data_IF_923607287382
#
_entry.id   IF_923607287382
#
_cell.length_a   1.000
_cell.length_b   1.000
_cell.length_c   1.000
_cell.angle_alpha   90.00
_cell.angle_beta   90.00
_cell.angle_gamma   90.00
#
_symmetry.space_group_name_H-M   'P 1'
#
loop_
_entity.id
_entity.type
_entity.pdbx_description
1 polymer ?
#
# COMPACT_ATOMS: atom_id res chain seq x y z
N UNK A 1 8.95 -59.42 24.08
CA UNK A 1 8.97 -58.66 24.97
C UNK A 1 8.73 -57.13 24.12
N UNK A 2 6.96 -56.92 24.78
CA UNK A 2 6.55 -56.06 23.66
C UNK A 2 6.22 -54.90 25.05
N UNK A 3 6.53 -53.87 25.19
CA UNK A 3 6.71 -52.79 25.80
C UNK A 3 6.02 -51.19 25.41
N UNK A 4 5.06 -51.33 24.84
CA UNK A 4 4.21 -49.75 24.36
C UNK A 4 4.18 -49.57 25.45
N UNK A 5 4.67 -48.27 26.03
CA UNK A 5 4.67 -47.11 27.10
C UNK A 5 3.08 -46.12 26.37
N UNK A 6 2.45 -46.51 26.38
CA UNK A 6 1.24 -45.34 26.40
C UNK A 6 1.26 -44.26 27.51
N UNK A 7 2.31 -43.19 27.13
CA UNK A 7 2.08 -42.13 27.62
C UNK A 7 1.16 -41.27 27.09
N UNK A 8 -0.14 -41.36 27.82
CA UNK A 8 -1.70 -40.69 27.44
C UNK A 8 -1.01 -39.55 28.25
N UNK A 9 -0.67 -38.19 27.33
CA UNK A 9 -0.28 -37.08 27.71
C UNK A 9 -1.72 -36.39 28.08
N UNK A 10 -2.51 -36.52 29.31
CA UNK A 10 -3.43 -35.76 29.68
C UNK A 10 -3.32 -33.97 29.61
N UNK A 11 -3.58 -33.46 28.88
CA UNK A 11 -3.46 -32.20 28.42
C UNK A 11 -4.16 -31.33 29.21
N UNK A 12 -3.83 -30.55 30.00
CA UNK A 12 -4.74 -29.82 31.35
C UNK A 12 -5.47 -28.78 30.75
N UNK A 13 -6.64 -29.04 30.74
CA UNK A 13 -7.89 -28.49 29.82
C UNK A 13 -7.89 -26.94 30.61
N UNK A 14 -7.95 -26.49 31.33
CA UNK A 14 -7.35 -25.16 31.67
C UNK A 14 -6.42 -24.49 30.92
N UNK A 15 -5.52 -24.98 30.64
CA UNK A 15 -4.45 -24.28 29.65
C UNK A 15 -5.18 -23.91 28.14
N UNK A 16 -6.03 -24.90 27.81
CA UNK A 16 -6.54 -24.58 26.57
C UNK A 16 -7.35 -23.50 26.62
N UNK A 17 -8.21 -23.62 27.52
CA UNK A 17 -9.08 -22.10 27.54
C UNK A 17 -9.10 -20.86 28.09
N UNK A 18 -7.06 -20.70 28.72
CA UNK A 18 -6.78 -19.71 28.53
C UNK A 18 -5.95 -19.31 26.87
N UNK A 19 -5.12 -19.69 26.47
CA UNK A 19 -5.22 -19.77 25.05
C UNK A 19 -6.16 -19.41 24.33
N UNK A 20 -7.18 -19.87 24.15
CA UNK A 20 -8.48 -19.89 23.28
C UNK A 20 -9.06 -18.19 23.44
N UNK A 21 -9.00 -17.61 24.96
CA UNK A 21 -9.65 -16.77 24.98
C UNK A 21 -8.81 -15.26 24.96
N UNK A 22 -7.18 -15.24 24.53
CA UNK A 22 -6.52 -14.35 24.30
C UNK A 22 -6.58 -14.50 22.69
N UNK A 23 -6.34 -15.45 21.86
CA UNK A 23 -6.37 -15.44 20.37
C UNK A 23 -8.11 -14.60 20.04
N UNK A 24 -9.29 -14.77 20.46
CA UNK A 24 -10.26 -14.54 20.39
C UNK A 24 -10.40 -12.88 20.68
N UNK A 25 -9.35 -12.04 21.92
CA UNK A 25 -9.51 -10.92 22.03
C UNK A 25 -8.92 -9.94 20.96
N UNK A 26 -7.59 -10.87 20.41
CA UNK A 26 -6.91 -10.05 19.68
C UNK A 26 -7.39 -9.98 18.73
N UNK A 27 -8.30 -11.21 17.80
CA UNK A 27 -9.04 -10.96 16.57
C UNK A 27 -9.96 -9.89 16.54
N UNK A 28 -10.97 -9.93 17.82
CA UNK A 28 -11.87 -8.44 18.00
C UNK A 28 -11.18 -7.37 17.58
N UNK A 29 -10.17 -7.05 18.54
CA UNK A 29 -9.44 -5.72 18.21
C UNK A 29 -9.16 -5.80 17.06
N UNK A 30 -8.01 -6.39 16.06
CA UNK A 30 -8.07 -6.51 14.91
C UNK A 30 -8.83 -6.03 13.78
N UNK A 31 -10.59 -6.53 13.79
CA UNK A 31 -11.55 -6.17 12.91
C UNK A 31 -12.11 -4.90 13.43
N UNK A 32 -12.24 -4.52 14.60
CA UNK A 32 -12.38 -3.23 14.82
C UNK A 32 -11.96 -1.96 14.28
N UNK A 33 -10.00 -1.99 15.06
CA UNK A 33 -9.09 -1.00 14.17
C UNK A 33 -9.24 -1.25 12.57
N UNK A 34 -9.48 -2.59 12.10
CA UNK A 34 -9.75 -2.24 10.57
C UNK A 34 -11.15 -0.78 9.94
N UNK A 35 -12.07 -2.13 10.91
CA UNK A 35 -13.28 -0.93 10.44
C UNK A 35 -13.16 0.56 10.76
N UNK A 36 -12.08 0.53 11.80
CA UNK A 36 -12.12 2.39 12.20
C UNK A 36 -11.33 3.37 10.99
N UNK A 37 -10.26 2.03 10.94
CA UNK A 37 -9.43 3.01 9.82
C UNK A 37 -9.87 3.17 8.68
N UNK A 38 -10.66 1.98 7.87
CA UNK A 38 -11.58 1.91 7.08
C UNK A 38 -12.48 3.36 7.02
N UNK A 39 -13.21 3.07 8.07
CA UNK A 39 -14.21 4.25 7.82
C UNK A 39 -13.12 6.10 7.82
N UNK A 40 -12.38 6.30 8.92
CA UNK A 40 -11.74 7.14 8.74
C UNK A 40 -11.07 7.71 7.52
N UNK A 41 -10.72 6.27 7.27
CA UNK A 41 -9.90 6.91 5.40
C UNK A 41 -11.17 7.24 4.74
N UNK A 42 -12.55 6.42 4.36
CA UNK A 42 -13.54 7.04 3.94
C UNK A 42 -13.82 8.22 3.95
N UNK A 43 -13.91 8.77 5.06
CA UNK A 43 -14.07 10.10 5.83
C UNK A 43 -13.34 10.95 5.27
N UNK A 44 -11.84 11.10 4.96
CA UNK A 44 -10.85 11.67 4.90
C UNK A 44 -10.57 11.67 3.17
N UNK A 45 -11.25 10.71 2.42
CA UNK A 45 -11.42 11.04 1.12
C UNK A 45 -11.92 11.88 0.77
N UNK A 46 -12.92 12.40 1.90
CA UNK A 46 -13.78 14.02 1.00
C UNK A 46 -12.70 15.39 1.32
N UNK A 47 -11.92 14.85 1.57
CA UNK A 47 -10.51 15.76 2.09
C UNK A 47 -9.27 15.91 1.88
N UNK A 48 -9.29 15.89 0.40
CA UNK A 48 -8.01 15.80 -0.42
C UNK A 48 -6.74 15.80 0.20
N UNK A 49 -6.78 16.98 1.01
CA UNK A 49 -5.57 17.53 1.86
C UNK A 49 -4.89 16.73 2.96
N UNK A 50 -5.87 15.86 3.64
CA UNK A 50 -5.45 15.72 4.72
C UNK A 50 -5.39 14.03 4.62
N UNK A 51 -5.16 13.34 3.20
CA UNK A 51 -5.33 11.96 3.03
C UNK A 51 -4.14 11.57 3.24
N UNK A 52 -3.34 11.89 2.29
CA UNK A 52 -1.57 11.59 2.47
C UNK A 52 -1.19 11.11 4.09
N UNK A 53 -1.06 12.60 4.64
CA UNK A 53 -0.22 12.31 5.93
C UNK A 53 -1.21 11.28 7.14
N UNK A 54 -2.01 11.34 6.64
CA UNK A 54 -3.37 9.69 7.49
C UNK A 54 -2.49 8.72 6.85
N UNK A 55 -2.74 8.46 5.43
CA UNK A 55 -1.97 7.26 5.18
C UNK A 55 -0.41 6.83 4.94
N UNK A 56 0.09 7.89 5.32
CA UNK A 56 1.55 7.78 5.52
C UNK A 56 1.31 6.97 7.37
N UNK A 57 1.17 7.66 8.25
CA UNK A 57 0.56 7.18 9.24
C UNK A 57 0.39 5.94 9.73
N UNK A 58 -0.81 5.51 8.99
CA UNK A 58 -1.50 4.23 8.84
C UNK A 58 -0.42 3.31 8.51
N UNK A 59 0.63 3.39 7.64
CA UNK A 59 1.56 2.34 7.08
C UNK A 59 2.50 2.65 8.27
N UNK A 60 3.07 3.67 8.68
CA UNK A 60 4.08 3.73 10.41
C UNK A 60 3.18 2.59 11.57
N UNK A 61 2.26 2.46 11.20
CA UNK A 61 1.44 1.89 12.32
C UNK A 61 1.36 0.54 11.88
N UNK A 62 1.35 0.00 10.46
CA UNK A 62 1.20 -1.36 9.69
C UNK A 62 2.72 -1.91 9.87
N UNK A 63 3.63 -1.12 9.85
CA UNK A 63 5.41 -1.51 9.56
C UNK A 63 5.66 -1.50 11.24
N UNK A 64 4.74 -1.21 12.46
CA UNK A 64 5.19 -1.51 13.59
C UNK A 64 4.57 -3.13 13.91
N UNK A 65 3.53 -3.44 13.51
CA UNK A 65 2.55 -4.41 13.21
C UNK A 65 3.12 -6.33 12.79
N UNK A 66 3.63 -5.39 11.38
CA UNK A 66 4.39 -6.72 10.70
C UNK A 66 5.99 -6.81 11.23
N UNK A 67 6.43 -6.16 12.49
CA UNK A 67 7.72 -6.28 12.92
C UNK A 67 8.29 -7.59 13.15
N UNK A 68 7.60 -8.88 13.59
CA UNK A 68 7.41 -9.86 13.79
C UNK A 68 7.52 -10.77 12.58
N UNK A 69 7.23 -10.95 11.19
CA UNK A 69 6.99 -11.71 10.11
C UNK A 69 8.30 -10.79 9.03
N UNK A 70 9.10 -11.17 9.17
CA UNK A 70 10.52 -10.04 8.38
C UNK A 70 9.62 -9.87 6.44
N UNK A 71 8.69 -11.08 6.26
CA UNK A 71 8.67 -10.59 5.15
C UNK A 71 7.24 -9.52 4.91
N UNK A 72 5.98 -9.58 5.50
CA UNK A 72 5.16 -8.78 5.60
C UNK A 72 5.50 -7.36 5.99
N UNK A 73 6.75 -7.43 7.02
CA UNK A 73 7.67 -5.85 7.16
C UNK A 73 8.40 -5.42 5.74
N UNK A 74 9.11 -6.37 4.96
CA UNK A 74 9.61 -6.09 4.05
C UNK A 74 8.62 -5.10 2.97
N UNK A 75 7.64 -6.06 2.87
CA UNK A 75 6.83 -5.80 1.83
C UNK A 75 5.86 -4.27 2.26
N UNK A 76 5.38 -4.04 3.35
CA UNK A 76 4.82 -3.23 4.20
C UNK A 76 5.59 -1.88 4.24
N UNK A 77 7.35 -1.70 4.49
CA UNK A 77 7.97 -1.01 4.39
C UNK A 77 8.32 -0.46 3.07
N UNK A 78 8.19 -1.17 1.67
CA UNK A 78 8.57 -1.03 0.65
C UNK A 78 7.33 0.25 0.58
N UNK A 79 5.98 -0.06 0.83
CA UNK A 79 4.74 1.03 0.32
C UNK A 79 4.98 2.06 1.56
N UNK A 80 5.65 1.99 3.01
CA UNK A 80 5.60 3.34 3.75
C UNK A 80 6.86 3.97 2.79
N UNK A 81 7.79 3.78 2.72
CA UNK A 81 8.43 4.18 1.96
C UNK A 81 8.35 5.32 0.61
N UNK A 82 7.65 4.70 -0.36
CA UNK A 82 7.37 4.91 -1.65
C UNK A 82 6.40 6.12 -1.44
N UNK A 83 5.01 5.70 -0.37
CA UNK A 83 4.22 6.66 0.06
C UNK A 83 4.65 7.93 0.65
N UNK A 84 5.48 8.06 1.34
CA UNK A 84 6.11 8.78 2.25
C UNK A 84 7.03 9.89 1.43
N UNK A 85 7.60 9.30 0.35
CA UNK A 85 7.89 10.38 -0.92
C UNK A 85 7.06 10.91 -1.32
N UNK A 86 5.79 10.07 -1.96
CA UNK A 86 4.77 10.63 -2.48
C UNK A 86 4.31 11.67 -2.17
N UNK A 87 3.99 11.93 -0.33
CA UNK A 87 3.62 12.96 0.65
C UNK A 87 4.80 14.36 0.40
N UNK A 88 5.83 13.55 0.54
CA UNK A 88 7.38 14.64 0.48
C UNK A 88 6.98 15.09 -0.98
N UNK A 89 6.77 14.75 -2.02
CA UNK A 89 6.60 15.11 -3.15
C UNK A 89 5.79 16.23 -3.51
N UNK A 90 4.37 16.16 -3.26
CA UNK A 90 2.99 16.76 -2.98
C UNK A 90 3.17 17.79 -1.97
N UNK A 91 3.89 17.66 -0.60
CA UNK A 91 4.66 19.00 -0.20
C UNK A 91 5.35 19.51 -0.59
N UNK A 92 6.50 19.61 -1.19
CA UNK A 92 7.08 20.14 -2.44
C UNK A 92 6.79 20.80 -3.46
N UNK A 93 5.76 20.28 -4.37
CA UNK A 93 5.46 21.18 -5.06
C UNK A 93 4.21 22.05 -4.80
N UNK A 94 3.76 21.95 -3.91
CA UNK A 94 2.40 22.66 -3.79
C UNK A 94 2.83 23.65 -2.79
N UNK A 95 4.21 23.66 -1.89
CA UNK A 95 4.78 25.12 -0.92
C UNK A 95 6.17 25.38 -1.58
N UNK A 96 6.67 24.89 -2.68
CA UNK A 96 7.45 25.24 -3.36
C UNK A 96 7.53 25.23 -5.11
N UNK A 97 7.50 24.62 -5.57
CA UNK A 97 7.29 24.84 -6.89
C UNK A 97 6.22 25.39 -7.08
N UNK A 98 4.76 24.89 -7.17
CA UNK A 98 3.63 25.63 -8.21
C UNK A 98 3.74 27.31 -8.11
N UNK A 99 3.90 27.63 -6.92
CA UNK A 99 3.98 29.34 -5.90
C UNK A 99 5.11 29.99 -7.30
N UNK A 100 5.92 29.25 -7.81
CA UNK A 100 6.67 29.65 -8.96
C UNK A 100 6.56 29.79 -9.98
N UNK A 101 5.64 28.53 -10.63
CA UNK A 101 5.32 28.14 -12.17
C UNK A 101 3.77 28.94 -12.28
N UNK A 102 4.12 30.03 -13.43
CA UNK A 102 2.56 30.99 -14.01
C UNK A 102 1.51 29.64 -14.90
N UNK A 103 2.10 28.81 -15.13
CA UNK A 103 1.48 27.74 -16.40
C UNK A 103 0.53 26.28 -15.24
N UNK A 104 -0.42 26.02 -14.80
CA UNK A 104 -1.50 25.30 -14.54
C UNK A 104 -0.92 23.91 -15.79
N UNK A 105 -0.31 24.02 -16.63
CA UNK A 105 0.39 22.85 -17.69
C UNK A 105 1.57 22.15 -17.44
N UNK A 106 1.81 23.58 -16.76
CA UNK A 106 3.25 22.82 -16.12
C UNK A 106 3.29 22.39 -14.70
N UNK A 107 2.16 23.24 -13.95
CA UNK A 107 1.99 22.42 -12.62
C UNK A 107 1.55 20.98 -12.62
N UNK A 108 0.71 20.86 -13.75
CA UNK A 108 0.17 19.32 -14.08
C UNK A 108 1.07 18.68 -14.33
N UNK A 109 1.98 18.87 -15.47
CA UNK A 109 2.88 17.91 -15.90
C UNK A 109 3.98 17.64 -14.52
N UNK A 110 4.29 18.33 -13.20
CA UNK A 110 4.87 18.22 -12.50
C UNK A 110 4.50 17.25 -11.42
N UNK A 111 2.80 17.61 -11.32
CA UNK A 111 2.13 16.98 -10.28
C UNK A 111 1.73 15.25 -10.65
N UNK A 112 1.38 15.12 -11.70
CA UNK A 112 0.63 13.88 -12.29
C UNK A 112 1.84 12.81 -13.09
N UNK A 113 3.30 13.61 -13.49
CA UNK A 113 4.43 13.25 -13.51
C UNK A 113 5.43 12.84 -12.95
N UNK A 114 5.19 13.44 -11.59
CA UNK A 114 5.42 13.11 -10.36
C UNK A 114 5.29 12.03 -9.71
N UNK A 115 4.05 11.80 -9.74
CA UNK A 115 3.34 10.64 -8.64
C UNK A 115 3.37 9.62 -9.92
N UNK A 116 3.35 9.70 -11.36
CA UNK A 116 3.22 8.17 -12.23
C UNK A 116 4.85 8.09 -12.23
N UNK A 117 5.67 8.66 -11.65
CA UNK A 117 7.04 8.38 -11.47
C UNK A 117 7.15 7.62 -9.91
N UNK A 118 6.58 7.97 -8.90
CA UNK A 118 6.47 7.01 -7.86
C UNK A 118 6.02 5.93 -7.68
N UNK A 119 4.43 6.03 -8.28
CA UNK A 119 3.97 4.86 -8.79
C UNK A 119 4.71 3.72 -9.75
N UNK A 120 5.69 4.01 -10.72
CA UNK A 120 6.20 2.73 -11.45
C UNK A 120 7.39 2.71 -10.75
N UNK A 121 8.13 3.33 -9.39
CA UNK A 121 9.04 2.51 -8.75
C UNK A 121 8.39 1.76 -7.50
N UNK A 122 7.17 2.34 -7.34
CA UNK A 122 6.28 1.16 -6.54
C UNK A 122 6.37 0.04 -6.86
N UNK A 123 5.78 0.06 -8.30
CA UNK A 123 5.61 -0.73 -8.64
C UNK A 123 6.83 -2.19 -9.43
N UNK A 124 7.48 -1.33 -9.90
CA UNK A 124 9.18 -1.58 -10.19
C UNK A 124 9.47 -2.47 -8.30
N UNK A 125 9.65 -1.88 -7.32
CA UNK A 125 9.94 -2.49 -5.83
C UNK A 125 9.27 -3.21 -5.47
N UNK A 126 7.81 -3.77 -5.92
CA UNK A 126 6.89 -5.00 -5.64
C UNK A 126 7.74 -6.09 -6.57
N UNK A 127 7.81 -5.91 -8.11
CA UNK A 127 8.38 -6.73 -9.04
C UNK A 127 9.31 -7.46 -8.47
N UNK A 128 10.77 -6.75 -8.23
CA UNK A 128 11.81 -7.33 -7.63
C UNK A 128 12.08 -7.17 -6.05
N UNK A 129 10.70 -7.00 -5.35
CA UNK A 129 11.05 -7.24 -3.85
C UNK A 129 12.24 -8.41 -3.55
N UNK A 130 12.11 -9.51 -4.39
CA UNK A 130 13.24 -10.92 -4.08
C UNK A 130 14.54 -10.46 -4.35
N UNK A 131 14.81 -9.72 -5.57
CA UNK A 131 16.03 -9.06 -5.07
C UNK A 131 16.25 -8.20 -4.01
N UNK A 132 15.59 -6.90 -3.68
CA UNK A 132 15.08 -6.42 -2.85
C UNK A 132 15.70 -6.87 -1.44
N UNK A 133 15.01 -7.83 -1.10
CA UNK A 133 15.46 -9.11 -0.04
C UNK A 133 16.52 -9.10 0.32
N UNK A 134 16.93 -9.79 -0.62
CA UNK A 134 18.33 -10.64 -0.93
C UNK A 134 19.15 -9.07 -0.76
N UNK A 135 19.40 -8.55 -1.68
CA UNK A 135 20.28 -7.27 -1.55
C UNK A 135 20.26 -6.73 0.18
N UNK A 136 19.02 -6.63 0.77
CA UNK A 136 19.22 -5.97 2.61
C UNK A 136 19.42 -6.87 3.16
N UNK A 137 19.08 -8.19 3.34
CA UNK A 137 19.31 -9.22 4.35
C UNK A 137 20.46 -9.92 3.95
N UNK A 138 21.12 -9.83 2.83
CA UNK A 138 22.43 -10.40 2.52
C UNK A 138 22.07 -11.96 2.39
N UNK A 139 21.07 -12.25 2.12
CA UNK A 139 20.45 -13.50 1.93
C UNK A 139 20.31 -14.77 2.70
N UNK A 140 20.40 -13.58 4.45
CA UNK A 140 20.04 -14.24 5.30
C UNK A 140 19.11 -15.07 5.92
N UNK A 141 18.51 -15.15 5.35
CA UNK A 141 16.90 -15.32 6.21
C UNK A 141 16.16 -15.86 4.69
N UNK A 142 15.92 -16.93 5.47
CA UNK A 142 14.80 -17.93 4.23
C UNK A 142 13.77 -17.37 4.17
N UNK A 143 13.00 -17.33 5.47
CA UNK A 143 11.47 -16.74 5.50
C UNK A 143 10.68 -15.37 4.65
N UNK A 144 11.96 -14.48 4.27
CA UNK A 144 11.88 -13.75 3.00
C UNK A 144 11.49 -14.27 1.72
N UNK A 145 11.66 -15.40 1.38
CA UNK A 145 11.28 -16.40 0.17
C UNK A 145 10.14 -16.73 0.15
N UNK A 146 9.19 -16.69 1.39
CA UNK A 146 8.26 -17.30 1.76
C UNK A 146 6.92 -16.39 0.82
N UNK A 147 5.89 -17.09 0.20
CA UNK A 147 5.13 -16.35 -1.21
C UNK A 147 4.35 -15.70 -0.03
N UNK A 148 4.09 -14.69 0.04
CA UNK A 148 2.86 -13.86 0.43
C UNK A 148 1.77 -13.87 -0.37
N UNK A 149 1.03 -14.57 0.00
CA UNK A 149 -0.40 -14.39 -0.88
C UNK A 149 -1.14 -13.23 -1.17
N UNK A 150 -0.69 -12.21 -0.53
CA UNK A 150 -1.32 -10.44 -0.68
C UNK A 150 -0.62 -9.65 -2.04
N UNK A 151 0.58 -10.37 -2.27
CA UNK A 151 1.05 -9.90 -3.23
C UNK A 151 0.98 -10.10 -4.31
N UNK A 152 -0.25 -10.81 -5.23
CA UNK A 152 -0.76 -10.90 -6.21
C UNK A 152 -1.81 -9.54 -6.35
N UNK A 153 -2.42 -9.32 -5.56
CA UNK A 153 -3.73 -8.28 -5.36
C UNK A 153 -3.06 -7.69 -5.60
N UNK A 154 -2.01 -6.86 -4.51
CA UNK A 154 -0.82 -5.40 -4.38
C UNK A 154 -0.28 -5.19 -5.44
N UNK A 155 -0.35 -5.92 -6.19
CA UNK A 155 0.23 -6.29 -7.77
C UNK A 155 -0.69 -5.20 -8.91
N UNK A 156 -1.65 -6.05 -8.92
CA UNK A 156 -2.97 -5.30 -9.39
C UNK A 156 -3.29 -4.15 -9.24
N UNK A 157 -2.99 -3.84 -7.93
CA UNK A 157 -4.05 -2.49 -7.33
C UNK A 157 -2.72 -1.47 -7.60
N UNK A 158 -1.54 -1.77 -7.45
CA UNK A 158 -0.15 -0.62 -8.06
C UNK A 158 -0.60 -0.53 -9.53
N UNK A 159 -0.72 -1.67 -10.14
CA UNK A 159 -1.21 -1.68 -11.64
C UNK A 159 -2.00 -0.63 -11.90
N UNK A 160 -3.25 -0.61 -11.11
CA UNK A 160 -4.20 0.10 -11.36
C UNK A 160 -3.83 2.13 -10.86
N UNK A 161 -2.99 2.35 -10.38
CA UNK A 161 -2.78 3.52 -9.48
C UNK A 161 -1.85 4.28 -10.73
N UNK A 162 -0.42 3.11 -11.10
CA UNK A 162 0.09 3.46 -12.33
C UNK A 162 -0.83 4.06 -13.75
N UNK A 163 -1.75 3.22 -14.13
CA UNK A 163 -2.75 3.52 -15.14
C UNK A 163 -3.48 4.69 -14.82
N UNK A 164 -4.11 5.51 -13.50
CA UNK A 164 -4.75 6.03 -12.85
C UNK A 164 -3.63 7.34 -13.48
N UNK A 165 -1.93 7.26 -12.70
CA UNK A 165 -1.71 8.58 -12.80
C UNK A 165 -1.00 8.79 -14.51
N UNK A 166 -0.62 7.73 -15.09
CA UNK A 166 -0.74 7.66 -16.71
C UNK A 166 -1.55 8.32 -17.41
N UNK A 167 -3.26 8.58 -16.98
CA UNK A 167 -4.30 8.54 -17.72
C UNK A 167 -4.58 9.74 -17.25
N UNK A 168 -3.79 10.81 -16.27
CA UNK A 168 -4.45 11.74 -16.21
C UNK A 168 -3.29 12.92 -16.45
N UNK A 169 -2.13 11.83 -16.64
CA UNK A 169 -1.26 12.71 -17.49
C UNK A 169 -1.40 12.55 -19.28
N UNK A 170 -2.13 11.99 -19.54
CA UNK A 170 -2.25 11.92 -20.82
C UNK A 170 -3.77 13.11 -21.13
N UNK A 171 -4.41 12.75 -20.09
CA UNK A 171 -5.24 14.07 -20.00
C UNK A 171 -5.06 15.71 -19.91
N UNK A 172 -3.89 15.23 -19.30
CA UNK A 172 -3.14 17.00 -19.41
C UNK A 172 -2.97 17.14 -20.35
N UNK A 173 -1.90 16.44 -21.40
CA UNK A 173 -1.44 16.67 -22.78
C UNK A 173 -2.93 16.85 -23.72
N UNK A 174 -3.69 16.08 -24.12
CA UNK A 174 -4.72 16.26 -24.50
C UNK A 174 -5.37 17.67 -24.64
N UNK A 175 -6.06 17.80 -23.18
CA UNK A 175 -6.36 19.46 -23.00
C UNK A 175 -5.62 20.47 -23.31
N UNK A 176 -4.14 20.59 -23.39
CA UNK A 176 -3.27 21.17 -23.57
C UNK A 176 -2.50 21.08 -24.70
N UNK A 177 -3.24 20.43 -25.69
CA UNK A 177 -2.77 20.57 -26.82
C UNK A 177 -1.98 21.44 -28.34
N UNK A 178 -2.66 22.81 -27.63
CA UNK A 178 -2.10 24.13 -28.20
C UNK A 178 -0.95 23.85 -27.91
N UNK A 179 -0.47 24.09 -26.41
CA UNK A 179 1.18 24.01 -25.96
C UNK A 179 2.29 23.01 -27.18
N UNK A 180 1.48 21.90 -27.69
CA UNK A 180 2.14 21.05 -28.09
C UNK A 180 2.47 21.26 -29.73
N UNK A 181 1.41 22.78 -30.37
CA UNK A 181 1.50 22.85 -31.45
C UNK A 181 0.51 22.94 -32.48
N UNK A 182 -0.83 22.11 -31.95
CA UNK A 182 -1.32 21.96 -32.78
C UNK A 182 -2.56 23.09 -32.81
N UNK A 183 -3.01 23.40 -33.98
CA UNK A 183 -4.05 24.06 -34.29
C UNK A 183 -4.99 24.31 -32.79
N UNK A 184 -5.53 25.69 -32.27
CA UNK A 184 -6.70 26.44 -31.36
C UNK A 184 -7.92 25.49 -31.69
N UNK A 185 -8.61 25.27 -33.06
CA UNK A 185 -9.59 25.02 -33.66
C UNK A 185 -10.04 23.46 -33.57
N UNK A 186 -8.77 22.20 -33.41
CA UNK A 186 -8.64 21.20 -33.45
C UNK A 186 -8.63 21.31 -31.97
N UNK A 187 -7.92 21.93 -31.32
CA UNK A 187 -7.62 21.36 -29.65
C UNK A 187 -8.51 21.50 -28.76
N UNK A 188 -9.95 22.46 -29.46
CA UNK A 188 -10.50 22.90 -28.77
C UNK A 188 -11.56 21.71 -28.39
N UNK A 189 -11.64 20.78 -29.06
CA UNK A 189 -12.51 19.41 -29.24
C UNK A 189 -12.48 18.70 -28.12
N UNK A 190 -10.94 18.76 -27.19
CA UNK A 190 -10.11 18.24 -26.55
C UNK A 190 -10.53 18.80 -24.51
N UNK A 191 -10.84 19.91 -24.99
CA UNK A 191 -10.90 20.77 -23.54
C UNK A 191 -11.63 20.63 -22.35
N UNK A 192 -12.63 19.84 -23.23
CA UNK A 192 -14.10 19.08 -22.02
C UNK A 192 -13.47 17.44 -21.69
N UNK A 193 -12.33 17.42 -21.99
CA UNK A 193 -11.75 15.57 -21.89
C UNK A 193 -11.11 15.76 -20.04
N UNK A 194 -12.30 15.86 -19.41
CA UNK A 194 -11.80 16.28 -17.76
C UNK A 194 -11.58 15.02 -16.75
N UNK A 195 -12.12 13.77 -17.19
CA UNK A 195 -12.56 13.16 -16.29
C UNK A 195 -11.42 12.61 -15.21
N UNK A 196 -10.22 12.19 -15.48
CA UNK A 196 -8.89 12.28 -14.90
C UNK A 196 -8.98 12.76 -14.02
N UNK A 197 -8.90 14.29 -14.72
CA UNK A 197 -8.66 15.18 -13.37
C UNK A 197 -9.07 15.69 -13.01
N UNK A 198 -10.63 15.79 -13.17
CA UNK A 198 -11.93 15.95 -12.13
C UNK A 198 -11.91 15.31 -10.93
N UNK A 199 -11.69 13.65 -11.40
CA UNK A 199 -12.14 12.68 -10.53
C UNK A 199 -10.58 12.27 -10.11
N UNK A 200 -9.35 13.08 -9.98
CA UNK A 200 -8.18 12.16 -9.70
C UNK A 200 -7.68 11.70 -8.39
N UNK A 201 -8.18 12.59 -7.60
CA UNK A 201 -8.24 12.21 -6.02
C UNK A 201 -9.10 10.78 -5.85
N UNK A 202 -10.37 11.01 -5.93
CA UNK A 202 -11.07 9.90 -5.72
C UNK A 202 -10.79 8.69 -6.60
N UNK A 203 -10.33 8.41 -7.63
CA UNK A 203 -10.39 7.35 -8.39
C UNK A 203 -8.50 6.66 -7.84
N UNK A 204 -7.84 7.68 -7.22
CA UNK A 204 -6.83 7.26 -7.03
C UNK A 204 -6.47 6.67 -5.17
N UNK A 205 -7.67 7.57 -4.53
CA UNK A 205 -7.60 6.79 -3.10
C UNK A 205 -8.08 5.22 -2.57
N UNK A 206 -9.21 5.00 -3.62
CA UNK A 206 -9.57 3.88 -3.60
C UNK A 206 -8.86 2.70 -3.64
N UNK A 207 -8.31 2.27 -4.68
CA UNK A 207 -7.16 1.42 -4.87
C UNK A 207 -5.92 1.36 -3.74
N UNK A 208 -5.56 3.17 -3.46
CA UNK A 208 -4.68 3.03 -2.10
C UNK A 208 -4.79 2.54 -0.87
N UNK A 209 -6.61 3.21 -0.61
CA UNK A 209 -7.15 1.77 0.56
C UNK A 209 -6.91 0.46 0.68
N UNK A 210 -7.46 0.14 -0.54
CA UNK A 210 -7.13 -1.44 -0.92
C UNK A 210 -5.91 -1.41 -0.67
N UNK A 211 -4.90 -1.08 -1.41
CA UNK A 211 -3.54 -1.46 -0.94
C UNK A 211 -3.76 -0.93 0.53
N UNK A 212 -3.57 -0.76 1.44
CA UNK A 212 -3.21 -0.55 2.64
C UNK A 212 -3.91 -1.72 3.73
N UNK A 213 -5.36 -1.92 3.17
CA UNK A 213 -6.51 -3.25 3.72
C UNK A 213 -5.92 -4.59 3.13
N UNK A 214 -5.20 -4.77 2.08
CA UNK A 214 -4.67 -5.53 1.59
C UNK A 214 -3.14 -5.93 2.33
N UNK A 215 -2.76 -5.21 2.49
CA UNK A 215 -1.35 -5.69 3.89
C UNK A 215 -1.34 -5.49 4.98
N UNK A 216 -2.52 -5.01 5.53
CA UNK A 216 -2.90 -5.17 6.64
C UNK A 216 -3.80 -6.71 7.11
N UNK A 217 -4.59 -7.07 6.12
CA UNK A 217 -5.23 -8.42 6.06
C UNK A 217 -3.74 -9.67 5.65
N UNK A 218 -2.99 -9.26 4.86
CA UNK A 218 -1.18 -10.37 4.69
C UNK A 218 -1.14 -10.56 6.39
N UNK A 219 -0.92 -9.58 6.79
CA UNK A 219 -0.16 -9.79 7.93
C UNK A 219 -1.48 -10.33 9.45
N UNK A 220 -2.23 -10.09 8.89
CA UNK A 220 -3.47 -11.17 10.11
C UNK A 220 -3.71 -12.31 9.81
N UNK A 221 -3.04 -12.52 8.53
CA UNK A 221 -3.39 -13.71 7.63
C UNK A 221 -1.92 -14.94 8.17
N UNK A 222 -1.08 -14.11 8.28
CA UNK A 222 0.27 -14.56 8.25
C UNK A 222 0.76 -15.15 9.57
N UNK A 223 0.00 -14.05 10.70
CA UNK A 223 0.55 -14.16 12.14
C UNK A 223 -0.92 -15.15 12.49
N UNK A 224 -1.52 -15.56 12.11
CA UNK A 224 -2.66 -17.16 12.56
C UNK A 224 -2.08 -18.31 12.09
N UNK A 225 -1.08 -18.32 10.67
CA UNK A 225 -0.87 -19.30 10.42
C UNK A 225 0.93 -19.93 11.12
N UNK A 226 1.42 -19.23 11.67
CA UNK A 226 2.53 -19.42 12.53
C UNK A 226 2.82 -20.11 13.29
N UNK A 227 1.49 -20.87 14.15
CA UNK A 227 1.41 -20.91 15.50
C UNK A 227 1.88 -22.74 15.96
N UNK A 228 2.57 -23.22 15.02
CA UNK A 228 2.82 -24.81 15.04
C UNK A 228 4.01 -25.64 14.53
N UNK A 229 5.08 -24.97 13.99
CA UNK A 229 6.30 -25.38 14.28
C UNK A 229 7.31 -24.92 15.47
N UNK A 230 7.47 -24.18 16.22
CA UNK A 230 8.08 -24.10 17.24
C UNK A 230 8.03 -25.45 18.78
N UNK A 231 7.53 -26.08 18.69
CA UNK A 231 7.20 -26.76 19.69
C UNK A 231 8.15 -28.32 19.36
N UNK A 232 8.68 -28.91 18.83
CA UNK A 232 9.67 -29.96 18.33
C UNK A 232 10.97 -29.16 18.12
N UNK A 233 11.64 -28.99 19.31
CA UNK A 233 13.14 -29.42 19.82
C UNK A 233 13.67 -29.12 21.58
#
# INVERSE_FOLDING_TARGET
>A
MVGEVLKTSRQNPLQSRKTLKVGYMRSLFSLTLLTSVLALALASVAQATVFEPITCALLFILVVFARDDENSLLLTLVFAVVLSLDALMVFYLKNILFPIIESFYIENIFAYGGQLTLSILLLFLLKYRMAVAVLVTRGKSASVFEKNHAEGPLYLLVLTLVFIDFMALMENFLRNMEHLGVKEETAKVFWEVTFFYDYFAYLKSVPLLLCIAMLYVGIVVRTRRTPIQADEN
#
